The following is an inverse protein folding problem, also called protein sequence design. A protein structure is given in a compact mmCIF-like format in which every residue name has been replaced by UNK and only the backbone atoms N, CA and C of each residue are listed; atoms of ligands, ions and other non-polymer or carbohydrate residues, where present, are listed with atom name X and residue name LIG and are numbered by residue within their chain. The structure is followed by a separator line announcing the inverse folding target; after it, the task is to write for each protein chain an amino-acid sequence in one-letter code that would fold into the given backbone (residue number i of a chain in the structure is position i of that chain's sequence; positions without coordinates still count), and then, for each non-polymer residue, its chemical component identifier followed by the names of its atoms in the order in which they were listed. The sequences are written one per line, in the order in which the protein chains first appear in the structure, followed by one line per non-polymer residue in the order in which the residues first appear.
data_IF_104285830756
#
_entry.id   IF_104285830756
#
_cell.length_a   1.000
_cell.length_b   1.000
_cell.length_c   1.000
_cell.angle_alpha   90.00
_cell.angle_beta   90.00
_cell.angle_gamma   90.00
#
_symmetry.space_group_name_H-M   'P 1'
#
loop_
_entity.id
_entity.type
_entity.pdbx_description
1 polymer ?
#
# COMPACT_ATOMS: atom_id res chain seq x y z
N UNK A 1 35.29 -0.80 2.48
CA UNK A 1 34.47 0.31 2.41
C UNK A 1 33.11 0.63 1.80
N UNK A 2 32.63 -0.61 1.10
CA UNK A 2 31.33 -0.78 0.99
C UNK A 2 30.21 -1.27 1.85
N UNK A 3 30.86 -1.91 2.78
CA UNK A 3 30.03 -2.07 3.71
C UNK A 3 29.69 -1.09 4.64
N UNK A 4 30.48 0.45 5.12
CA UNK A 4 30.60 1.36 5.75
C UNK A 4 29.66 2.06 4.76
N UNK A 5 29.69 2.40 3.30
CA UNK A 5 28.56 3.08 3.24
C UNK A 5 27.11 2.12 3.21
N UNK A 6 26.96 0.81 3.10
CA UNK A 6 25.90 0.58 3.29
C UNK A 6 24.94 0.60 4.56
N UNK A 7 25.97 0.29 5.61
CA UNK A 7 25.62 0.35 7.18
C UNK A 7 24.95 1.47 7.65
N UNK A 8 25.99 2.78 6.87
CA UNK A 8 25.50 4.33 6.80
C UNK A 8 24.58 4.72 6.16
N UNK A 9 23.98 3.90 4.90
CA UNK A 9 22.78 4.59 4.07
C UNK A 9 21.83 3.63 5.11
N UNK A 10 21.90 2.72 5.51
CA UNK A 10 20.46 1.86 6.52
C UNK A 10 20.43 2.38 7.39
N UNK A 11 21.49 3.08 8.28
CA UNK A 11 20.95 3.51 9.99
C UNK A 11 20.41 5.23 9.51
N UNK A 12 21.09 5.84 8.47
CA UNK A 12 20.61 7.30 7.99
C UNK A 12 19.30 7.69 7.24
N UNK A 13 18.88 6.70 6.78
CA UNK A 13 17.55 6.93 5.70
C UNK A 13 16.14 6.04 6.51
N UNK A 14 16.66 5.02 7.63
CA UNK A 14 16.07 4.01 8.76
C UNK A 14 14.63 5.16 8.81
N UNK A 15 15.40 6.73 9.48
CA UNK A 15 14.42 7.82 9.54
C UNK A 15 13.23 8.35 8.96
N UNK A 16 13.37 7.85 7.64
CA UNK A 16 12.70 8.09 6.18
C UNK A 16 11.90 7.32 6.07
N UNK A 17 11.74 6.38 6.68
CA UNK A 17 10.84 4.90 6.25
C UNK A 17 9.70 5.50 6.98
N UNK A 18 8.04 5.41 6.43
CA UNK A 18 6.92 5.72 7.31
C UNK A 18 6.94 4.64 8.48
N UNK A 19 7.54 3.91 8.85
CA UNK A 19 6.69 2.64 9.30
C UNK A 19 7.74 2.86 10.92
N UNK A 20 7.02 3.49 11.92
CA UNK A 20 7.77 4.42 12.70
C UNK A 20 7.11 3.21 14.19
N UNK A 21 6.80 2.38 13.93
CA UNK A 21 6.39 1.23 14.44
C UNK A 21 7.25 -0.05 13.93
N UNK A 22 8.34 -0.08 13.67
CA UNK A 22 8.95 -1.56 12.75
C UNK A 22 9.22 -2.78 13.80
N UNK A 23 9.84 -2.39 14.92
CA UNK A 23 9.68 -3.35 16.56
C UNK A 23 8.17 -3.70 16.74
N UNK A 24 6.98 -3.41 16.59
CA UNK A 24 5.80 -3.46 16.98
C UNK A 24 4.90 -3.88 16.00
N UNK A 25 5.43 -4.21 14.72
CA UNK A 25 5.12 -4.75 13.18
C UNK A 25 5.60 -5.96 13.07
N UNK A 26 4.07 -7.14 12.94
CA UNK A 26 3.98 -8.21 12.44
C UNK A 26 3.97 -8.36 11.41
N UNK A 27 4.64 -9.24 10.28
CA UNK A 27 4.26 -9.18 9.03
C UNK A 27 4.45 -11.02 8.76
N UNK A 28 3.06 -10.80 8.18
CA UNK A 28 2.88 -12.50 7.29
C UNK A 28 2.89 -12.47 5.49
N UNK A 29 4.19 -12.97 5.32
CA UNK A 29 4.64 -13.53 3.89
C UNK A 29 3.84 -14.55 3.69
N UNK A 30 3.76 -15.65 4.25
CA UNK A 30 3.80 -17.08 3.78
C UNK A 30 2.72 -17.33 5.44
N UNK A 31 1.30 -18.43 4.70
CA UNK A 31 0.89 -19.61 5.64
C UNK A 31 1.22 -21.11 5.27
N UNK A 32 1.41 -21.72 6.46
CA UNK A 32 1.51 -23.49 5.79
C UNK A 32 0.01 -23.63 6.34
N UNK A 33 -0.65 -24.28 5.29
CA UNK A 33 -2.15 -25.00 5.71
C UNK A 33 -1.59 -26.41 5.72
N UNK A 34 -1.84 -27.44 6.82
CA UNK A 34 -1.62 -28.50 6.72
C UNK A 34 -3.19 -29.18 6.61
N UNK A 35 -3.55 -30.35 6.00
CA UNK A 35 -4.55 -31.19 5.67
C UNK A 35 -4.74 -32.16 6.42
N UNK A 36 -6.14 -31.78 7.90
CA UNK A 36 -6.48 -32.57 8.44
C UNK A 36 -6.23 -34.31 8.18
N UNK A 37 -6.41 -34.59 7.29
CA UNK A 37 -6.31 -35.86 7.03
C UNK A 37 -4.88 -35.98 6.14
N UNK A 38 -4.09 -36.91 6.85
CA UNK A 38 -2.75 -37.06 6.49
C UNK A 38 -2.31 -37.77 5.06
N UNK A 39 -3.13 -37.34 3.83
CA UNK A 39 -3.15 -36.95 1.98
C UNK A 39 -2.59 -36.26 1.71
N UNK A 40 -0.67 -35.91 2.11
CA UNK A 40 0.02 -35.62 1.51
C UNK A 40 0.58 -34.49 1.00
N UNK A 41 -0.58 -33.48 1.00
CA UNK A 41 -0.15 -32.09 0.38
C UNK A 41 -0.44 -31.01 1.14
N UNK A 42 0.92 -30.29 1.56
CA UNK A 42 0.94 -28.85 2.21
C UNK A 42 0.84 -27.80 1.15
N UNK A 43 0.32 -26.97 1.29
CA UNK A 43 -0.09 -25.58 0.91
C UNK A 43 0.50 -24.48 1.76
N UNK A 44 1.33 -23.84 0.36
CA UNK A 44 2.16 -22.44 1.29
C UNK A 44 1.49 -21.50 0.29
N UNK A 45 1.25 -20.53 0.87
CA UNK A 45 0.57 -19.40 0.50
C UNK A 45 0.55 -18.18 1.35
N UNK A 46 0.10 -17.08 1.09
CA UNK A 46 -0.39 -15.79 1.46
C UNK A 46 -1.36 -15.88 2.18
N UNK A 47 -1.74 -15.44 3.25
CA UNK A 47 -3.24 -15.20 4.14
C UNK A 47 -3.53 -14.45 3.66
N UNK A 48 -5.38 -14.93 3.37
CA UNK A 48 -6.04 -13.96 2.58
C UNK A 48 -6.88 -12.85 3.39
N UNK A 49 -7.11 -11.33 2.74
CA UNK A 49 -7.47 -10.59 3.20
C UNK A 49 -8.84 -10.97 4.21
N UNK A 50 -9.34 -11.93 3.92
CA UNK A 50 -10.73 -12.64 4.95
C UNK A 50 -10.10 -13.01 6.31
N UNK A 51 -9.23 -13.91 6.06
CA UNK A 51 -8.15 -14.45 6.83
C UNK A 51 -7.71 -13.39 8.07
N UNK A 52 -7.36 -12.44 7.77
CA UNK A 52 -6.74 -10.80 8.58
C UNK A 52 -7.84 -10.47 9.36
N UNK A 53 -8.79 -10.18 8.22
CA UNK A 53 -9.75 -9.79 8.93
C UNK A 53 -10.38 -10.41 9.93
N UNK A 54 -10.85 -11.61 10.15
CA UNK A 54 -11.64 -12.58 10.45
C UNK A 54 -11.25 -12.99 11.44
N UNK A 55 -9.72 -13.04 12.00
CA UNK A 55 -8.82 -14.35 12.60
C UNK A 55 -7.72 -13.26 13.51
N UNK A 56 -7.47 -12.48 12.89
CA UNK A 56 -5.95 -11.50 13.38
C UNK A 56 -6.66 -10.64 13.54
N UNK A 57 -7.54 -9.04 13.23
CA UNK A 57 -7.97 -8.02 13.39
C UNK A 57 -8.81 -8.41 15.09
N UNK A 58 -9.73 -9.16 15.19
CA UNK A 58 -10.15 -9.19 16.39
C UNK A 58 -9.65 -9.44 17.17
N UNK A 59 -8.06 -10.02 17.46
CA UNK A 59 -7.35 -10.61 18.65
C UNK A 59 -6.70 -9.05 19.36
N UNK A 60 -7.24 -8.78 20.79
CA UNK A 60 -7.07 -7.93 21.41
C UNK A 60 -5.71 -7.07 21.52
N UNK A 61 -4.49 -7.88 21.22
CA UNK A 61 -3.57 -7.86 21.11
C UNK A 61 -3.12 -6.63 19.84
N UNK A 62 -3.94 -6.64 18.49
CA UNK A 62 -4.05 -6.06 17.61
C UNK A 62 -4.49 -4.63 17.60
N UNK A 63 -4.07 -3.65 17.17
CA UNK A 63 -4.36 -2.09 17.11
C UNK A 63 -4.88 -2.04 15.60
N UNK A 64 -4.04 -2.42 15.11
CA UNK A 64 -4.40 -2.16 13.41
C UNK A 64 -3.55 -3.51 12.51
N UNK A 65 -4.70 -3.61 11.35
CA UNK A 65 -4.43 -4.71 10.18
C UNK A 65 -4.64 -4.69 9.33
N UNK A 66 -3.54 -4.19 8.39
CA UNK A 66 -3.36 -3.85 7.02
C UNK A 66 -3.21 -4.98 6.27
N UNK A 67 -3.82 -5.37 4.42
CA UNK A 67 -3.69 -5.52 3.73
C UNK A 67 -3.35 -5.27 2.40
N UNK A 68 -2.10 -5.36 1.52
CA UNK A 68 -1.76 -4.65 0.13
C UNK A 68 -1.07 -5.76 -0.62
N UNK A 69 -1.55 -5.17 -1.78
CA UNK A 69 -0.23 -5.84 -2.41
C UNK A 69 1.20 -5.74 -2.88
N UNK A 70 1.48 -6.57 -3.40
CA UNK A 70 3.01 -5.64 -4.10
C UNK A 70 2.92 -4.86 -5.31
N UNK A 71 4.00 -4.16 -5.34
CA UNK A 71 3.38 -2.93 -5.91
C UNK A 71 3.73 -3.62 -7.59
N UNK A 72 3.15 -2.88 -8.36
CA UNK A 72 3.17 -3.39 -9.79
C UNK A 72 3.26 -2.13 -10.60
N UNK A 73 4.00 -1.79 -11.83
CA UNK A 73 4.30 -1.20 -12.56
C UNK A 73 2.94 -0.70 -13.81
N UNK A 74 2.33 0.34 -13.74
CA UNK A 74 1.14 1.23 -13.59
C UNK A 74 1.44 2.26 -14.61
N UNK A 75 0.22 2.07 -15.47
CA UNK A 75 0.45 3.64 -16.23
C UNK A 75 -0.16 4.95 -15.12
N UNK A 76 -0.11 6.25 -15.57
CA UNK A 76 -1.03 7.60 -14.98
C UNK A 76 -0.75 8.34 -16.37
N UNK A 77 -1.72 9.02 -16.30
CA UNK A 77 -1.39 10.37 -17.01
C UNK A 77 -3.27 10.70 -16.63
N UNK A 78 -3.45 12.38 -17.55
CA UNK A 78 -4.22 13.00 -17.55
C UNK A 78 -5.50 12.97 -17.88
N UNK A 79 -6.89 13.23 -17.69
CA UNK A 79 -7.66 12.54 -18.26
C UNK A 79 -8.07 13.30 -19.60
N UNK A 80 -7.26 13.83 -20.92
CA UNK A 80 -7.04 14.21 -21.43
C UNK A 80 -6.12 13.04 -22.42
N UNK A 81 -5.25 12.35 -21.70
CA UNK A 81 -4.21 10.96 -22.11
C UNK A 81 -2.93 12.10 -22.46
N UNK A 82 -2.64 13.36 -22.05
CA UNK A 82 -1.13 13.58 -21.68
C UNK A 82 -0.71 13.48 -20.98
N UNK A 83 0.68 13.31 -20.63
CA UNK A 83 1.70 13.33 -19.40
C UNK A 83 1.30 12.09 -18.78
N UNK A 84 1.96 11.05 -20.00
CA UNK A 84 1.62 9.53 -19.10
C UNK A 84 3.07 9.43 -18.22
N UNK A 85 3.15 9.35 -17.02
CA UNK A 85 4.08 7.96 -16.33
C UNK A 85 3.96 7.04 -15.85
N UNK A 86 4.94 5.81 -15.89
CA UNK A 86 5.34 4.62 -15.35
C UNK A 86 5.33 5.23 -14.05
N UNK A 87 4.90 4.17 -13.44
CA UNK A 87 4.62 4.22 -11.68
C UNK A 87 4.65 2.82 -11.30
N UNK A 88 5.22 2.89 -9.93
CA UNK A 88 4.94 1.32 -8.74
C UNK A 88 3.40 2.07 -8.47
N UNK A 89 2.40 0.75 -8.55
CA UNK A 89 1.34 1.35 -7.69
C UNK A 89 1.51 0.10 -7.01
N UNK A 90 0.50 0.16 -5.77
CA UNK A 90 0.14 -1.19 -4.59
C UNK A 90 -1.37 -0.58 -4.54
N UNK A 91 -2.34 -1.63 -3.98
CA UNK A 91 -3.55 -1.39 -3.39
C UNK A 91 -3.28 -1.71 -1.98
N UNK A 92 -4.02 -1.53 -1.32
CA UNK A 92 -3.99 -1.03 0.08
C UNK A 92 -5.80 -0.99 0.91
N UNK A 93 -5.98 -0.98 1.68
CA UNK A 93 -6.59 -0.47 2.98
C UNK A 93 -6.77 0.87 3.60
N UNK A 94 -7.94 1.06 4.53
CA UNK A 94 -8.04 2.39 5.18
C UNK A 94 -6.89 2.19 6.06
N UNK A 95 -6.66 0.86 7.23
CA UNK A 95 -5.61 0.76 8.17
C UNK A 95 -4.02 0.70 7.55
N UNK A 96 -4.00 0.79 6.01
CA UNK A 96 -2.27 1.14 5.96
C UNK A 96 -1.93 1.97 6.48
N UNK A 97 -2.90 3.78 6.71
CA UNK A 97 -2.41 4.66 6.56
C UNK A 97 -2.03 4.71 8.55
N UNK A 98 -2.37 3.92 9.57
CA UNK A 98 -2.50 3.95 10.92
C UNK A 98 -1.23 2.84 10.58
N UNK A 99 -0.81 2.00 10.42
CA UNK A 99 0.18 1.22 10.36
C UNK A 99 1.73 2.00 9.70
N UNK A 100 1.33 2.22 8.87
CA UNK A 100 2.27 3.36 7.87
C UNK A 100 2.21 4.72 7.91
N UNK A 101 2.96 5.71 9.07
CA UNK A 101 3.23 7.22 8.57
C UNK A 101 3.41 7.80 8.15
N UNK A 102 2.82 8.17 6.89
CA UNK A 102 3.06 8.55 5.44
C UNK A 102 2.89 10.31 6.50
N UNK A 103 3.45 11.15 5.06
CA UNK A 103 3.42 12.46 5.55
C UNK A 103 2.83 12.93 4.06
N UNK A 104 1.46 13.41 4.41
CA UNK A 104 0.44 14.03 3.90
C UNK A 104 0.92 15.53 3.47
N UNK A 105 1.04 15.69 1.80
CA UNK A 105 1.44 17.39 1.56
C UNK A 105 0.11 17.88 1.19
N UNK A 106 -0.89 17.05 0.72
CA UNK A 106 -2.36 17.85 0.04
C UNK A 106 -3.43 16.62 0.50
N UNK A 107 -4.16 16.83 0.94
CA UNK A 107 -5.33 16.07 1.08
C UNK A 107 -5.27 14.94 2.16
N UNK A 108 -6.00 13.62 2.41
CA UNK A 108 -5.78 12.48 3.22
C UNK A 108 -5.58 11.43 2.55
N UNK A 109 -5.44 10.05 3.35
CA UNK A 109 -5.55 8.75 3.91
C UNK A 109 -7.02 8.06 2.91
N UNK A 110 -7.06 6.98 2.73
CA UNK A 110 -8.31 6.33 2.96
C UNK A 110 -9.15 5.81 3.88
N UNK A 111 -10.71 6.15 3.59
CA UNK A 111 -11.58 5.89 4.72
C UNK A 111 -12.41 4.60 4.39
N UNK A 112 -13.15 3.84 5.17
CA UNK A 112 -14.14 3.13 4.47
C UNK A 112 -15.37 3.88 3.35
N UNK A 113 -14.92 5.03 3.95
CA UNK A 113 -16.21 6.26 2.99
C UNK A 113 -15.77 5.83 1.72
N UNK A 114 -14.87 5.54 1.13
CA UNK A 114 -14.00 6.13 0.00
C UNK A 114 -14.48 4.51 -0.83
N UNK A 115 -14.60 3.12 -0.02
CA UNK A 115 -15.06 2.19 -0.57
C UNK A 115 -16.12 1.64 -1.72
N UNK A 116 -16.96 2.88 -1.71
CA UNK A 116 -18.07 2.80 -2.23
C UNK A 116 -18.53 3.74 -3.31
N UNK A 117 -17.52 4.49 -3.48
CA UNK A 117 -17.37 5.82 -4.48
C UNK A 117 -17.65 5.38 -5.78
N UNK A 118 -18.47 6.15 -6.79
CA UNK A 118 -18.51 5.76 -8.55
C UNK A 118 -16.97 5.78 -8.23
N UNK A 119 -15.95 6.12 -8.18
CA UNK A 119 -14.46 6.44 -8.85
C UNK A 119 -13.66 5.97 -7.72
N UNK A 120 -12.40 5.44 -7.99
CA UNK A 120 -11.88 4.70 -7.61
C UNK A 120 -11.01 5.99 -6.89
N UNK A 121 -10.91 5.76 -5.60
CA UNK A 121 -9.88 7.03 -4.72
C UNK A 121 -8.61 6.03 -4.61
N UNK A 122 -7.74 6.96 -5.05
CA UNK A 122 -5.99 7.11 -4.90
C UNK A 122 -5.41 8.04 -4.03
N UNK A 123 -4.09 7.73 -3.73
CA UNK A 123 -3.01 8.44 -3.15
C UNK A 123 -2.05 8.47 -4.31
N UNK A 124 -0.91 9.45 -4.30
CA UNK A 124 -0.20 9.73 -5.47
C UNK A 124 1.20 10.64 -4.72
N UNK A 125 1.76 10.16 -4.81
CA UNK A 125 3.39 10.93 -4.28
C UNK A 125 3.68 12.06 -4.57
N UNK A 126 4.38 13.11 -4.21
CA UNK A 126 4.63 14.20 -4.33
C UNK A 126 5.29 14.23 -5.87
N UNK A 127 6.53 13.31 -6.23
CA UNK A 127 6.71 13.38 -7.53
C UNK A 127 6.00 13.13 -8.65
N UNK A 128 4.91 12.36 -8.63
CA UNK A 128 3.80 12.07 -9.58
C UNK A 128 3.02 12.96 -9.72
N UNK A 129 2.55 13.93 -8.41
CA UNK A 129 1.60 15.19 -8.61
C UNK A 129 2.29 16.00 -9.60
N UNK A 130 4.07 16.51 -9.36
CA UNK A 130 4.73 17.47 -10.11
C UNK A 130 4.73 16.93 -11.24
N UNK A 131 4.75 15.91 -11.56
CA UNK A 131 5.38 15.38 -12.83
C UNK A 131 3.78 15.61 -14.04
N UNK A 132 2.63 15.43 -13.35
CA UNK A 132 1.38 15.21 -14.11
C UNK A 132 0.80 16.94 -14.35
N UNK A 133 0.96 17.62 -13.19
CA UNK A 133 0.14 18.85 -12.40
C UNK A 133 0.97 19.87 -12.13
N UNK A 134 2.55 19.56 -12.07
CA UNK A 134 3.25 20.79 -11.67
C UNK A 134 3.36 21.66 -10.18
N UNK A 135 2.42 20.70 -9.70
CA UNK A 135 2.48 21.29 -8.32
C UNK A 135 2.01 19.99 -7.15
N UNK A 136 1.89 19.84 -5.98
CA UNK A 136 1.86 18.75 -4.92
C UNK A 136 0.08 19.13 -4.38
N UNK A 137 -0.41 20.23 -4.92
CA UNK A 137 -1.60 20.52 -4.31
C UNK A 137 -2.71 20.01 -5.28
N UNK A 138 -3.21 18.86 -5.27
CA UNK A 138 -4.11 17.75 -6.04
C UNK A 138 -4.84 17.11 -5.96
N UNK A 139 -5.32 17.09 -4.48
CA UNK A 139 -6.43 16.48 -4.13
C UNK A 139 -7.58 17.20 -4.39
N UNK A 140 -8.48 16.24 -4.61
CA UNK A 140 -9.85 16.01 -5.46
C UNK A 140 -9.80 16.27 -7.26
N UNK A 141 -8.52 16.62 -7.49
CA UNK A 141 -8.06 16.31 -9.11
C UNK A 141 -8.61 14.85 -9.60
N UNK A 142 -8.92 14.52 -10.99
CA UNK A 142 -8.57 13.45 -11.45
C UNK A 142 -7.52 13.06 -12.37
N UNK A 143 -7.51 11.82 -12.64
CA UNK A 143 -6.41 11.09 -13.81
C UNK A 143 -6.89 9.83 -13.94
N UNK A 144 -6.02 9.33 -15.02
CA UNK A 144 -5.91 8.14 -15.38
C UNK A 144 -5.24 7.03 -14.65
N UNK A 145 -5.44 5.95 -14.44
CA UNK A 145 -4.63 4.74 -13.52
C UNK A 145 -4.91 4.07 -14.71
N UNK A 146 -3.89 3.33 -15.57
CA UNK A 146 -4.67 2.11 -16.34
C UNK A 146 -5.58 2.60 -17.10
N UNK A 147 -6.07 3.73 -17.72
CA UNK A 147 -7.08 3.91 -18.58
C UNK A 147 -8.12 3.94 -17.45
N UNK A 148 -8.09 3.74 -16.22
CA UNK A 148 -9.26 4.04 -15.57
C UNK A 148 -9.21 5.50 -14.89
N UNK A 149 -10.90 6.31 -14.73
CA UNK A 149 -10.86 7.40 -14.11
C UNK A 149 -10.80 7.28 -12.37
N UNK A 150 -9.61 7.94 -11.54
CA UNK A 150 -9.59 7.63 -10.57
C UNK A 150 -9.62 9.02 -9.95
N UNK A 151 -9.74 9.09 -9.09
CA UNK A 151 -9.99 10.65 -7.91
C UNK A 151 -8.90 10.82 -6.83
N UNK A 152 -7.80 11.64 -7.11
CA UNK A 152 -6.90 12.09 -6.47
C UNK A 152 -7.33 12.21 -4.86
N UNK A 153 -7.14 11.60 -3.59
CA UNK A 153 -7.68 12.20 -2.81
C UNK A 153 -6.89 12.54 -1.65
N UNK A 154 -5.58 12.37 -1.51
CA UNK A 154 -4.39 12.80 -1.40
C UNK A 154 -3.14 12.53 -1.90
N UNK A 155 -1.88 13.71 -1.51
CA UNK A 155 -0.92 13.52 -1.77
C UNK A 155 0.37 12.97 -0.54
N UNK A 156 1.28 12.44 -0.93
CA UNK A 156 1.78 12.33 0.53
C UNK A 156 3.76 12.47 -0.29
N UNK A 157 4.54 12.82 0.85
CA UNK A 157 5.86 12.88 0.46
C UNK A 157 6.51 11.54 -0.05
N UNK A 158 7.25 11.45 -1.19
CA UNK A 158 7.90 10.56 -1.86
C UNK A 158 8.67 9.18 -0.86
N UNK A 159 8.49 8.08 -1.14
CA UNK A 159 8.57 7.13 0.06
C UNK A 159 9.79 6.30 -0.45
N UNK A 160 10.95 5.86 -0.02
CA UNK A 160 11.84 5.52 -0.16
C UNK A 160 11.71 4.35 -0.84
N UNK A 161 12.36 3.89 -1.82
CA UNK A 161 12.42 2.53 -2.21
C UNK A 161 12.88 1.38 -1.65
N UNK A 162 13.43 1.74 -0.54
CA UNK A 162 14.20 0.91 0.82
C UNK A 162 12.70 0.10 1.79
N UNK A 163 12.16 0.79 1.68
CA UNK A 163 10.60 0.65 2.09
C UNK A 163 9.94 0.01 1.40
N UNK A 164 10.41 -1.16 1.70
CA UNK A 164 9.41 -2.81 0.61
C UNK A 164 7.91 -2.84 0.74
N UNK A 165 7.61 -2.57 1.85
CA UNK A 165 6.03 -3.12 2.22
C UNK A 165 5.77 -1.74 2.05
N UNK A 166 6.03 -0.50 2.43
CA UNK A 166 5.49 0.85 2.39
C UNK A 166 5.62 1.82 1.17
N UNK A 167 6.63 0.99 0.18
CA UNK A 167 6.97 1.92 -1.13
C UNK A 167 6.06 1.69 -2.37
N UNK A 168 5.08 2.88 -2.95
CA UNK A 168 4.97 2.68 -4.43
C UNK A 168 4.76 4.26 -4.50
N UNK A 169 4.31 4.61 -5.55
CA UNK A 169 4.04 5.94 -6.09
C UNK A 169 2.73 6.61 -6.02
N UNK A 170 1.79 5.32 -6.44
CA UNK A 170 0.68 5.14 -6.12
C UNK A 170 -0.45 4.59 -5.40
N UNK A 171 -0.99 4.70 -4.55
CA UNK A 171 -1.60 4.10 -3.80
C UNK A 171 -3.48 3.84 -4.32
N UNK A 172 -4.05 2.23 -4.51
CA UNK A 172 -5.38 2.57 -4.73
C UNK A 172 -5.86 1.76 -3.53
N UNK A 173 -7.26 2.19 -3.92
CA UNK A 173 -7.93 1.26 -2.80
C UNK A 173 -8.56 0.48 -3.40
N UNK A 174 -8.49 -0.43 -2.36
CA UNK A 174 -9.56 -1.80 -3.04
C UNK A 174 -10.84 -2.00 -3.17
N UNK A 175 -11.25 -2.62 -4.40
CA UNK A 175 -12.54 -2.60 -4.69
C UNK A 175 -13.06 -4.11 -4.03
N UNK A 176 -14.53 -4.22 -3.12
CA UNK A 176 -15.25 -4.64 -2.40
C UNK A 176 -14.68 -6.18 -3.24
N UNK A 177 -15.13 -6.36 -3.95
CA UNK A 177 -14.62 -7.78 -4.58
C UNK A 177 -13.16 -8.05 -4.96
N UNK A 178 -12.69 -7.26 -4.58
CA UNK A 178 -10.61 -7.76 -4.65
C UNK A 178 -10.55 -8.64 -3.50
N UNK A 179 -11.13 -8.32 -2.48
CA UNK A 179 -10.76 -9.07 -1.69
C UNK A 179 -11.51 -10.33 -0.87
N UNK A 180 -12.14 -10.60 -2.01
CA UNK A 180 -12.73 -11.82 -2.25
C UNK A 180 -11.57 -12.71 -2.70
N UNK A 181 -11.33 -12.37 -3.94
CA UNK A 181 -9.67 -13.07 -4.35
C UNK A 181 -8.76 -13.67 -3.37
N UNK A 182 -8.58 -14.66 -3.62
CA UNK A 182 -7.14 -15.27 -3.64
C UNK A 182 -5.89 -14.86 -3.76
N UNK A 183 -5.44 -13.30 -4.27
CA UNK A 183 -4.61 -13.08 -4.25
C UNK A 183 -3.08 -12.92 -3.24
N UNK A 184 -2.03 -12.65 -4.27
CA UNK A 184 -0.55 -12.68 -3.54
C UNK A 184 -1.01 -11.37 -2.71
N UNK A 185 -0.93 -11.39 -1.05
CA UNK A 185 -1.39 -10.05 -0.54
C UNK A 185 -0.05 -10.18 0.40
N UNK A 186 0.50 -9.06 0.43
CA UNK A 186 1.93 -9.00 1.93
C UNK A 186 0.41 -8.37 2.97
N UNK A 187 0.92 -8.79 4.27
CA UNK A 187 0.21 -8.50 5.38
C UNK A 187 0.99 -7.58 6.41
N UNK A 188 0.95 -6.40 7.24
CA UNK A 188 1.38 -6.17 8.43
C UNK A 188 0.21 -5.56 8.79
N UNK A 189 0.89 -6.23 10.70
CA UNK A 189 -0.32 -6.35 11.80
C UNK A 189 0.66 -5.99 12.93
N UNK A 190 0.13 -4.84 13.80
CA UNK A 190 0.91 -4.33 14.64
C UNK A 190 0.59 -4.62 16.28
N UNK A 191 0.98 -4.66 17.12
CA UNK A 191 0.66 -4.18 18.63
C UNK A 191 2.49 -3.94 19.13
#
# INVERSE_FOLDING_TARGET
MIMAIVITWQTKYADLEPEVNRSRCLYFSAMHVQGKENKGWNTYGKPSAAFMKECIQPLPEVEACTAFTTAEVALVSLTDGSSRVKVDALNTDPDFWKIFSMQFLDGRGFTEADRGGDMRAIVICASVARKLFGTTEVAGRQILLNRELSNVIGVVKDVSVTAKDAYAQVWGMYHANELKVTGWWSYSGGK
#
